data_IF_954301449151
#
_entry.id   IF_954301449151
#
_cell.length_a   1.000
_cell.length_b   1.000
_cell.length_c   1.000
_cell.angle_alpha   90.00
_cell.angle_beta   90.00
_cell.angle_gamma   90.00
#
_symmetry.space_group_name_H-M   'P 1'
#
loop_
_entity.id
_entity.type
_entity.pdbx_description
1 polymer ?
#
# COMPACT_ATOMS: atom_id res chain seq x y z
N UNK A 1 1.92 14.73 64.25
CA UNK A 1 1.45 14.04 63.40
C UNK A 1 0.82 14.07 62.60
N UNK A 2 -0.79 15.26 62.71
CA UNK A 2 -1.32 15.00 62.10
C UNK A 2 -1.01 16.05 61.02
N UNK A 3 -0.17 17.16 60.93
CA UNK A 3 0.27 17.63 59.87
C UNK A 3 0.88 17.28 58.33
N UNK A 4 1.57 16.49 58.70
CA UNK A 4 2.24 15.24 57.91
C UNK A 4 1.09 14.54 56.82
N UNK A 5 -0.10 14.08 57.78
CA UNK A 5 -1.40 13.53 57.11
C UNK A 5 -2.25 14.16 56.35
N UNK A 6 -2.59 15.53 56.60
CA UNK A 6 -3.03 16.06 55.87
C UNK A 6 -2.61 16.96 54.62
N UNK A 7 -1.18 16.85 54.24
CA UNK A 7 -0.56 16.96 53.23
C UNK A 7 -0.65 16.02 52.15
N UNK A 8 -0.75 15.02 53.08
CA UNK A 8 -0.27 13.41 51.48
C UNK A 8 -2.15 13.36 51.44
N UNK A 9 -2.76 13.74 52.33
CA UNK A 9 -4.79 13.88 51.54
C UNK A 9 -4.87 14.98 50.29
N UNK A 10 -3.87 16.01 50.68
CA UNK A 10 -4.04 17.18 49.46
C UNK A 10 -3.24 16.73 48.33
N UNK A 11 -2.02 16.09 48.29
CA UNK A 11 -1.22 15.50 47.22
C UNK A 11 -2.42 14.56 46.20
N UNK A 12 -3.19 13.56 47.09
CA UNK A 12 -3.77 12.49 46.57
C UNK A 12 -4.49 13.36 45.57
N UNK A 13 -5.57 14.26 46.13
CA UNK A 13 -6.82 14.82 45.15
C UNK A 13 -5.96 15.54 43.81
N UNK A 14 -4.48 16.06 44.00
CA UNK A 14 -4.31 16.85 42.55
C UNK A 14 -4.25 15.22 41.57
N UNK A 15 -3.77 14.50 41.91
CA UNK A 15 -3.52 13.13 40.90
C UNK A 15 -4.75 12.80 40.00
N UNK A 16 -5.99 13.02 40.59
CA UNK A 16 -7.18 12.59 40.14
C UNK A 16 -8.06 13.65 39.51
N UNK A 17 -7.34 14.71 38.83
CA UNK A 17 -7.50 15.88 37.83
C UNK A 17 -7.71 15.87 36.31
N UNK A 18 -6.69 14.90 35.74
CA UNK A 18 -6.63 14.42 34.87
C UNK A 18 -8.03 13.55 33.88
N UNK A 19 -9.04 14.63 33.65
CA UNK A 19 -10.32 14.06 33.19
C UNK A 19 -9.62 14.57 31.69
N UNK A 20 -9.29 13.44 31.07
CA UNK A 20 -8.99 13.27 29.31
C UNK A 20 -10.56 14.26 29.05
N UNK A 21 -10.11 15.26 27.77
CA UNK A 21 -11.74 15.94 26.91
C UNK A 21 -12.02 14.89 26.38
N UNK A 22 -13.17 14.07 26.52
CA UNK A 22 -13.87 13.45 25.36
C UNK A 22 -14.08 14.31 24.49
N UNK A 23 -13.62 14.74 23.31
CA UNK A 23 -13.67 15.42 22.31
C UNK A 23 -14.80 14.27 21.59
N UNK A 24 -15.95 14.62 21.95
CA UNK A 24 -17.26 13.90 21.25
C UNK A 24 -18.21 15.14 20.80
N UNK A 25 -17.65 16.32 20.16
CA UNK A 25 -18.29 17.05 19.79
C UNK A 25 -17.46 17.72 18.44
N UNK A 26 -17.41 16.80 17.45
CA UNK A 26 -17.17 16.94 15.59
C UNK A 26 -18.72 16.65 15.27
N UNK A 27 -19.17 17.65 14.83
CA UNK A 27 -20.69 17.51 14.19
C UNK A 27 -20.80 16.29 12.93
N UNK A 28 -21.05 15.45 13.36
CA UNK A 28 -21.51 13.91 12.54
C UNK A 28 -21.82 14.06 10.73
N UNK A 29 -21.90 15.41 10.73
CA UNK A 29 -22.81 15.53 9.58
C UNK A 29 -21.17 16.49 8.19
N UNK A 30 -20.08 16.39 9.25
CA UNK A 30 -19.01 17.95 8.33
C UNK A 30 -18.17 17.04 7.19
N UNK A 31 -18.08 16.16 7.04
CA UNK A 31 -17.89 14.97 6.26
C UNK A 31 -18.50 14.29 5.43
N UNK A 32 -19.62 14.62 4.39
CA UNK A 32 -20.64 13.69 3.71
C UNK A 32 -19.32 13.69 2.70
N UNK A 33 -19.00 12.27 2.60
CA UNK A 33 -18.52 11.82 1.73
C UNK A 33 -18.97 11.82 0.04
N UNK A 34 -20.40 11.83 0.29
CA UNK A 34 -20.97 12.08 -1.11
C UNK A 34 -20.39 13.49 -2.02
N UNK A 35 -19.45 14.50 -1.32
CA UNK A 35 -19.22 15.21 -2.05
C UNK A 35 -18.11 15.80 -2.41
N UNK A 36 -17.07 14.16 -1.86
CA UNK A 36 -16.04 14.18 -2.72
C UNK A 36 -16.50 13.48 -3.98
N UNK A 37 -16.73 14.14 -5.00
CA UNK A 37 -17.27 13.40 -6.62
C UNK A 37 -15.52 13.75 -7.42
N UNK A 38 -14.75 12.98 -7.02
CA UNK A 38 -13.47 12.56 -8.02
C UNK A 38 -14.18 11.81 -9.18
N UNK A 39 -14.17 13.17 -10.26
CA UNK A 39 -14.95 12.65 -11.97
C UNK A 39 -13.87 11.41 -12.46
N UNK A 40 -12.53 11.21 -12.16
CA UNK A 40 -12.02 10.34 -12.50
C UNK A 40 -12.79 9.08 -12.14
N UNK A 41 -13.41 8.41 -10.89
CA UNK A 41 -14.02 7.44 -10.45
C UNK A 41 -15.47 7.47 -10.10
N UNK A 42 -16.07 8.62 -11.13
CA UNK A 42 -17.64 8.43 -10.63
C UNK A 42 -18.61 7.77 -12.09
N UNK A 43 -17.92 7.42 -12.63
CA UNK A 43 -18.16 5.56 -13.94
C UNK A 43 -19.29 5.11 -13.07
N UNK A 44 -20.59 5.37 -12.51
CA UNK A 44 -21.54 4.55 -12.11
C UNK A 44 -21.59 3.81 -10.91
N UNK A 45 -22.04 3.81 -9.72
CA UNK A 45 -21.83 2.65 -8.74
C UNK A 45 -23.02 1.56 -9.06
N UNK A 46 -22.80 0.55 -9.99
CA UNK A 46 -22.95 -0.01 -10.34
C UNK A 46 -22.44 -1.36 -9.11
N UNK A 47 -23.40 -1.78 -8.66
CA UNK A 47 -22.91 -2.75 -7.65
C UNK A 47 -21.56 -3.53 -7.98
N UNK A 48 -20.10 -3.21 -7.28
CA UNK A 48 -18.89 -3.38 -7.85
C UNK A 48 -18.53 -4.30 -6.68
N UNK A 49 -18.91 -5.40 -7.07
CA UNK A 49 -18.29 -6.62 -6.48
C UNK A 49 -16.76 -6.06 -6.55
N UNK A 50 -15.89 -6.44 -5.50
CA UNK A 50 -14.55 -5.45 -5.70
C UNK A 50 -13.83 -6.39 -6.70
N UNK A 51 -13.72 -5.38 -7.99
CA UNK A 51 -12.78 -5.90 -8.97
C UNK A 51 -11.51 -5.89 -8.65
N UNK A 52 -10.88 -7.21 -8.11
CA UNK A 52 -9.28 -6.77 -7.68
C UNK A 52 -8.28 -7.38 -8.87
N UNK A 53 -7.53 -6.68 -9.40
CA UNK A 53 -6.01 -7.47 -9.77
C UNK A 53 -5.52 -8.11 -9.45
N UNK A 54 -5.13 -9.26 -9.42
CA UNK A 54 -4.57 -9.89 -8.80
C UNK A 54 -2.94 -10.86 -9.51
N UNK A 55 -1.99 -10.39 -8.94
CA UNK A 55 -0.64 -11.07 -9.69
C UNK A 55 -0.61 -12.73 -9.40
N UNK A 56 -0.14 -13.03 -10.35
CA UNK A 56 0.25 -14.84 -10.51
C UNK A 56 1.33 -14.52 -10.70
N UNK A 57 2.47 -15.00 -10.42
CA UNK A 57 3.95 -15.40 -11.34
C UNK A 57 4.05 -16.48 -11.32
N UNK A 58 4.95 -17.05 -12.68
CA UNK A 58 5.45 -18.40 -12.65
C UNK A 58 6.21 -18.66 -11.65
N UNK A 59 7.28 -17.32 -11.95
CA UNK A 59 8.46 -17.83 -10.90
C UNK A 59 8.69 -16.14 -10.28
N UNK A 60 9.00 -16.54 -8.98
CA UNK A 60 9.46 -15.03 -8.53
C UNK A 60 10.96 -14.67 -7.85
N UNK A 61 11.59 -15.47 -8.24
CA UNK A 61 13.02 -15.63 -7.69
C UNK A 61 13.47 -16.03 -9.18
N UNK A 62 14.58 -15.61 -9.33
CA UNK A 62 15.70 -16.05 -10.35
C UNK A 62 17.44 -15.80 -9.66
N UNK A 63 17.66 -16.99 -9.74
CA UNK A 63 19.12 -16.86 -10.03
C UNK A 63 19.82 -16.92 -11.09
N UNK A 64 21.14 -15.88 -10.88
CA UNK A 64 21.88 -16.31 -12.60
C UNK A 64 23.49 -16.42 -12.10
N UNK A 65 23.46 -16.82 -10.67
CA UNK A 65 24.79 -17.75 -10.60
C UNK A 65 26.10 -16.79 -10.03
N UNK A 66 27.21 -16.91 -10.99
CA UNK A 66 28.05 -15.86 -10.67
C UNK A 66 28.42 -15.22 -12.04
N UNK A 67 28.00 -13.61 -11.83
CA UNK A 67 28.57 -13.03 -13.60
C UNK A 67 29.60 -12.28 -12.85
N UNK A 68 29.97 -12.03 -14.06
CA UNK A 68 31.71 -11.05 -14.20
C UNK A 68 31.16 -9.79 -14.13
N UNK A 69 32.22 -9.03 -13.72
CA UNK A 69 32.00 -7.42 -13.48
C UNK A 69 32.00 -6.93 -14.70
N UNK A 70 30.86 -6.24 -15.27
CA UNK A 70 30.56 -4.95 -16.48
C UNK A 70 29.13 -5.97 -17.14
N UNK A 71 29.26 -7.28 -17.03
CA UNK A 71 28.20 -7.93 -17.57
C UNK A 71 26.53 -7.63 -17.60
N UNK A 72 26.16 -7.45 -18.52
CA UNK A 72 24.52 -7.83 -18.07
C UNK A 72 23.90 -8.69 -18.85
N UNK A 73 23.03 -8.86 -17.90
CA UNK A 73 22.34 -10.44 -18.29
C UNK A 73 20.62 -10.07 -17.88
N UNK A 74 19.63 -10.38 -18.38
CA UNK A 74 18.50 -10.50 -18.40
C UNK A 74 17.57 -11.48 -17.89
N UNK A 75 16.21 -11.11 -17.61
CA UNK A 75 15.57 -12.42 -17.26
C UNK A 75 13.95 -12.14 -17.25
N UNK A 76 13.07 -12.70 -17.74
CA UNK A 76 11.88 -12.27 -18.20
C UNK A 76 10.88 -13.09 -17.02
N UNK A 77 10.11 -12.69 -16.38
CA UNK A 77 8.92 -12.94 -14.87
C UNK A 77 8.07 -12.85 -15.99
N UNK A 78 7.26 -13.47 -15.96
CA UNK A 78 6.10 -14.22 -16.79
C UNK A 78 4.99 -13.86 -15.65
N UNK A 79 4.08 -13.49 -15.83
CA UNK A 79 2.84 -13.26 -14.57
C UNK A 79 1.31 -13.29 -15.40
N UNK A 80 0.46 -13.74 -14.59
CA UNK A 80 -1.07 -13.52 -15.30
C UNK A 80 -1.86 -13.18 -13.98
N UNK A 81 -2.65 -11.91 -14.96
CA UNK A 81 -3.38 -11.37 -13.64
C UNK A 81 -5.02 -12.89 -13.67
N UNK A 82 -4.89 -13.56 -12.14
CA UNK A 82 -5.52 -14.34 -11.88
C UNK A 82 -6.77 -13.68 -11.17
N UNK A 83 -6.95 -12.46 -10.94
CA UNK A 83 -7.79 -11.25 -10.16
C UNK A 83 -9.54 -11.61 -11.47
N UNK A 84 -10.14 -10.44 -10.44
CA UNK A 84 -11.44 -10.19 -12.03
C UNK A 84 -11.41 -8.84 -12.08
N UNK A 85 -10.49 -8.04 -11.64
CA UNK A 85 -10.51 -6.50 -12.01
C UNK A 85 -9.18 -6.49 -13.39
N UNK A 86 -9.68 -5.69 -13.54
CA UNK A 86 -8.68 -5.21 -15.01
C UNK A 86 -6.86 -4.55 -13.52
N UNK A 87 -5.73 -5.26 -14.62
CA UNK A 87 -4.69 -4.83 -14.12
C UNK A 87 -3.80 -3.42 -14.98
N UNK A 88 -3.18 -3.00 -14.01
CA UNK A 88 -2.41 -1.92 -14.75
C UNK A 88 -1.16 -1.86 -14.04
N UNK A 89 0.11 -1.62 -14.29
CA UNK A 89 1.61 -1.55 -14.18
C UNK A 89 1.87 -0.12 -14.07
N UNK A 90 1.65 0.67 -12.54
CA UNK A 90 2.06 2.06 -13.13
C UNK A 90 3.35 1.95 -13.29
N UNK A 91 4.25 1.82 -11.49
CA UNK A 91 5.61 1.51 -12.38
C UNK A 91 6.43 0.04 -11.74
N UNK A 92 7.69 -0.07 -12.13
CA UNK A 92 8.35 -1.13 -11.88
C UNK A 92 9.86 -0.04 -11.35
N UNK A 93 10.81 -0.69 -10.00
CA UNK A 93 11.99 0.05 -10.16
C UNK A 93 12.41 -1.38 -9.03
N UNK A 94 14.08 -0.96 -9.71
CA UNK A 94 14.90 -1.53 -8.77
C UNK A 94 15.41 -1.46 -7.46
N UNK A 95 15.95 -1.89 -6.84
CA UNK A 95 16.44 -1.01 -5.41
C UNK A 95 17.73 -0.69 -5.36
N UNK A 96 18.48 -0.51 -6.80
CA UNK A 96 19.34 -0.47 -7.15
C UNK A 96 19.35 0.64 -8.61
N UNK A 97 20.08 1.15 -8.79
CA UNK A 97 20.00 1.99 -10.39
C UNK A 97 20.83 0.93 -11.31
N UNK A 98 21.36 0.18 -10.46
CA UNK A 98 21.49 -1.28 -11.75
C UNK A 98 20.54 -2.46 -12.00
N UNK A 99 19.51 -2.23 -11.74
CA UNK A 99 18.22 -3.26 -12.04
C UNK A 99 17.49 -2.10 -12.96
N UNK A 100 17.17 -2.61 -14.24
CA UNK A 100 16.42 -1.60 -14.84
C UNK A 100 15.31 -2.78 -15.27
N UNK A 101 14.30 -2.43 -14.66
CA UNK A 101 13.04 -3.54 -15.25
C UNK A 101 11.94 -2.46 -16.40
N UNK A 102 11.59 -3.21 -17.86
CA UNK A 102 10.64 -3.31 -18.63
C UNK A 102 9.30 -4.08 -17.90
N UNK A 103 8.09 -3.48 -18.68
CA UNK A 103 6.68 -4.16 -18.09
C UNK A 103 5.80 -3.58 -19.13
N UNK A 104 4.18 -4.15 -19.17
CA UNK A 104 3.53 -3.87 -20.37
C UNK A 104 3.51 -2.70 -19.69
N UNK A 105 2.74 -1.26 -20.19
CA UNK A 105 2.25 -0.50 -20.75
C UNK A 105 0.61 -0.51 -20.23
N UNK A 106 0.09 -1.49 -21.11
CA UNK A 106 -1.30 -1.92 -21.69
C UNK A 106 -2.33 -2.44 -20.54
N UNK A 107 -3.46 -2.43 -20.72
CA UNK A 107 -4.12 -3.38 -19.44
C UNK A 107 -4.40 -4.60 -19.60
N UNK A 108 -3.76 -5.15 -18.44
CA UNK A 108 -4.19 -6.82 -18.76
C UNK A 108 -5.33 -7.50 -18.23
N UNK A 109 -5.79 -7.52 -18.73
CA UNK A 109 -7.49 -7.71 -18.49
C UNK A 109 -7.52 -9.51 -17.58
N UNK A 110 -8.12 -10.04 -16.82
CA UNK A 110 -8.58 -10.93 -16.00
C UNK A 110 -8.36 -11.93 -16.82
N UNK A 111 -7.61 -13.09 -16.34
CA UNK A 111 -6.82 -14.63 -17.30
C UNK A 111 -5.81 -13.92 -18.29
N UNK A 112 -5.58 -12.69 -18.83
CA UNK A 112 -4.40 -12.69 -19.08
C UNK A 112 -2.95 -12.59 -18.22
N UNK A 113 -2.09 -12.44 -19.18
CA UNK A 113 -0.77 -12.07 -18.98
C UNK A 113 0.50 -11.42 -19.39
N UNK A 114 1.52 -11.46 -18.72
CA UNK A 114 2.70 -10.55 -19.28
C UNK A 114 3.74 -10.36 -19.19
N UNK A 115 4.90 -10.19 -19.17
CA UNK A 115 6.02 -10.38 -19.11
C UNK A 115 6.93 -8.88 -18.07
N UNK A 116 7.15 -9.12 -17.39
CA UNK A 116 8.39 -8.25 -16.82
C UNK A 116 9.75 -8.24 -17.22
N UNK A 117 10.53 -8.31 -17.89
CA UNK A 117 11.83 -8.18 -18.66
C UNK A 117 12.91 -7.20 -17.40
N UNK A 118 13.73 -7.63 -16.83
CA UNK A 118 14.40 -7.23 -15.87
C UNK A 118 16.11 -7.39 -16.32
N UNK A 119 16.34 -6.15 -16.68
CA UNK A 119 17.96 -6.34 -17.08
C UNK A 119 19.00 -5.80 -15.78
N UNK A 120 19.94 -6.68 -15.06
CA UNK A 120 20.94 -6.28 -14.04
C UNK A 120 22.05 -5.83 -14.93
N UNK A 121 22.77 -4.81 -14.48
CA UNK A 121 24.35 -4.55 -14.96
C UNK A 121 24.89 -4.91 -13.55
N UNK A 122 26.01 -5.26 -13.86
CA UNK A 122 26.67 -5.68 -12.45
C UNK A 122 28.25 -4.55 -12.76
#
# INVERSE_FOLDING_TARGET
MFRNFAILIALLHILMACKSPKNSDLPENAINTTLIHNPATASEAKNQKDDVPVFKFEKNIHDFGTIAQGEKISYAFRFENIGNGDLVIRAAQGSCGCTIPEYPKDVIKPGNGGVISVTFNS
#
